data_IF_911523503062
#
_entry.id   IF_911523503062
#
_cell.length_a   1.000
_cell.length_b   1.000
_cell.length_c   1.000
_cell.angle_alpha   90.00
_cell.angle_beta   90.00
_cell.angle_gamma   90.00
#
_symmetry.space_group_name_H-M   'P 1'
#
loop_
_entity.id
_entity.type
_entity.pdbx_description
1 polymer ?
#
# COMPACT_ATOMS: atom_id res chain seq x y z
N UNK A 1 -98.47 -8.72 -12.88
CA UNK A 1 -98.80 -7.42 -12.41
C UNK A 1 -98.09 -6.68 -12.84
N UNK A 2 -98.95 -6.36 -14.37
CA UNK A 2 -98.21 -4.76 -14.89
C UNK A 2 -96.82 -4.19 -14.89
N UNK A 3 -96.10 -4.18 -16.11
CA UNK A 3 -96.16 -2.75 -17.10
C UNK A 3 -95.14 -2.03 -16.28
N UNK A 4 -94.25 -1.19 -17.05
CA UNK A 4 -94.23 -0.91 -18.65
C UNK A 4 -93.12 -0.39 -19.08
N UNK A 5 -92.04 -0.81 -20.19
CA UNK A 5 -92.34 -0.01 -21.55
C UNK A 5 -91.57 1.70 -21.22
N UNK A 6 -90.15 1.62 -21.70
CA UNK A 6 -89.75 2.90 -21.66
C UNK A 6 -88.92 2.48 -23.34
N UNK A 7 -88.91 2.72 -24.65
CA UNK A 7 -87.93 2.26 -25.63
C UNK A 7 -87.31 3.81 -25.59
N UNK A 8 -85.90 3.93 -25.82
CA UNK A 8 -85.24 5.10 -26.73
C UNK A 8 -84.40 4.56 -27.47
N UNK A 9 -84.68 5.44 -28.60
CA UNK A 9 -84.59 5.28 -30.16
C UNK A 9 -82.74 5.30 -30.06
N UNK A 10 -82.29 4.51 -31.30
CA UNK A 10 -81.04 4.37 -31.80
C UNK A 10 -80.70 5.88 -32.90
N UNK A 11 -80.32 6.70 -32.40
CA UNK A 11 -78.96 7.56 -33.18
C UNK A 11 -77.51 7.19 -33.43
N UNK A 12 -77.98 6.89 -34.86
CA UNK A 12 -76.29 6.62 -35.86
C UNK A 12 -75.82 8.19 -35.82
N UNK A 13 -74.92 8.30 -35.17
CA UNK A 13 -74.17 9.53 -35.97
C UNK A 13 -73.02 8.68 -36.36
N UNK A 14 -72.94 9.30 -37.92
CA UNK A 14 -71.53 8.71 -38.68
C UNK A 14 -70.01 9.99 -38.45
N UNK A 15 -69.36 9.34 -37.62
CA UNK A 15 -68.47 9.45 -38.02
C UNK A 15 -67.32 9.32 -38.90
N UNK A 16 -67.08 10.04 -39.93
CA UNK A 16 -66.28 10.20 -41.05
C UNK A 16 -64.85 9.56 -40.77
N UNK A 17 -64.16 9.19 -42.24
CA UNK A 17 -62.93 8.81 -42.12
C UNK A 17 -61.51 9.53 -41.69
N UNK A 18 -61.95 11.26 -41.08
CA UNK A 18 -61.17 12.29 -41.15
C UNK A 18 -60.54 12.03 -39.96
N UNK A 19 -61.28 11.40 -38.48
CA UNK A 19 -61.09 11.59 -37.20
C UNK A 19 -60.24 10.01 -36.99
N UNK A 20 -60.00 8.88 -37.25
CA UNK A 20 -59.24 7.82 -37.22
C UNK A 20 -57.96 8.20 -37.69
N UNK A 21 -57.56 8.82 -38.90
CA UNK A 21 -56.25 9.03 -39.42
C UNK A 21 -55.18 10.39 -38.68
N UNK A 22 -56.36 11.06 -37.82
CA UNK A 22 -55.75 11.73 -37.00
C UNK A 22 -55.42 11.34 -35.72
N UNK A 23 -56.28 10.29 -35.24
CA UNK A 23 -55.26 9.30 -33.54
C UNK A 23 -54.22 8.59 -33.79
N UNK A 24 -54.48 8.10 -35.41
CA UNK A 24 -53.09 7.15 -35.27
C UNK A 24 -51.48 8.57 -35.61
N UNK A 25 -51.71 9.17 -36.33
CA UNK A 25 -50.59 10.15 -36.50
C UNK A 25 -50.33 10.47 -35.04
N UNK A 26 -50.96 10.79 -34.05
CA UNK A 26 -50.81 11.70 -32.88
C UNK A 26 -50.10 10.12 -31.66
N UNK A 27 -50.72 8.96 -32.10
CA UNK A 27 -50.01 8.07 -31.26
C UNK A 27 -49.02 7.49 -31.93
N UNK A 28 -48.60 7.33 -33.20
CA UNK A 28 -47.12 7.49 -34.32
C UNK A 28 -46.27 8.08 -33.39
N UNK A 29 -46.60 9.49 -33.17
CA UNK A 29 -45.60 10.54 -32.77
C UNK A 29 -45.46 10.37 -31.06
N UNK A 30 -46.13 9.84 -30.71
CA UNK A 30 -46.20 9.74 -29.06
C UNK A 30 -44.76 8.47 -29.06
N UNK A 31 -45.18 7.64 -29.63
CA UNK A 31 -44.13 6.09 -29.64
C UNK A 31 -42.98 6.49 -30.11
N UNK A 32 -42.82 7.50 -31.14
CA UNK A 32 -41.44 7.70 -31.68
C UNK A 32 -40.53 8.68 -30.80
N UNK A 33 -41.43 9.39 -30.00
CA UNK A 33 -40.91 10.10 -28.69
C UNK A 33 -40.57 9.47 -27.78
N UNK A 34 -40.95 8.21 -27.08
CA UNK A 34 -40.23 7.19 -26.43
C UNK A 34 -39.29 6.84 -26.65
N UNK A 35 -39.10 6.01 -28.04
CA UNK A 35 -38.07 5.23 -28.58
C UNK A 35 -36.99 6.20 -28.55
N UNK A 36 -36.09 7.81 -27.66
CA UNK A 36 -35.62 8.32 -28.10
C UNK A 36 -35.05 8.51 -26.57
N UNK A 37 -35.83 8.27 -25.77
CA UNK A 37 -35.26 8.55 -24.34
C UNK A 37 -33.94 7.30 -23.76
N UNK A 38 -33.28 6.43 -24.46
CA UNK A 38 -31.86 6.22 -24.02
C UNK A 38 -31.49 6.79 -22.89
N UNK A 39 -31.76 6.69 -21.91
CA UNK A 39 -30.76 6.87 -20.49
C UNK A 39 -29.52 6.94 -21.17
N UNK A 40 -28.93 8.22 -21.88
CA UNK A 40 -27.25 8.24 -21.89
C UNK A 40 -27.07 7.98 -20.11
N UNK A 41 -26.59 6.06 -20.09
CA UNK A 41 -26.10 6.23 -18.85
C UNK A 41 -24.72 6.93 -19.07
N UNK A 42 -25.03 8.12 -18.10
CA UNK A 42 -23.50 8.95 -17.98
C UNK A 42 -22.68 8.34 -16.62
N UNK A 43 -21.54 7.65 -17.53
CA UNK A 43 -20.44 7.09 -17.17
C UNK A 43 -20.26 7.62 -15.22
N UNK A 44 -20.76 7.15 -14.62
CA UNK A 44 -20.51 7.43 -13.26
C UNK A 44 -19.28 7.40 -12.19
N UNK A 45 -17.94 7.40 -12.61
CA UNK A 45 -16.89 7.39 -12.25
C UNK A 45 -16.78 7.63 -10.86
N UNK A 46 -16.08 6.83 -9.64
CA UNK A 46 -15.90 7.23 -8.21
C UNK A 46 -15.34 8.95 -8.52
N UNK A 47 -15.71 9.38 -8.04
CA UNK A 47 -15.01 10.96 -7.32
C UNK A 47 -14.00 10.18 -6.36
N UNK A 48 -13.09 10.89 -6.87
CA UNK A 48 -11.81 10.97 -6.00
C UNK A 48 -10.88 12.57 -5.77
N UNK A 49 -10.38 12.40 -4.86
CA UNK A 49 -9.74 14.20 -4.19
C UNK A 49 -8.47 14.15 -3.39
N UNK A 50 -7.64 14.36 -3.62
CA UNK A 50 -6.50 14.93 -2.54
C UNK A 50 -6.92 15.33 -1.23
N UNK A 51 -6.58 14.04 -0.12
CA UNK A 51 -6.68 14.56 1.51
C UNK A 51 -6.08 15.64 1.35
N UNK A 52 -6.32 15.94 3.02
CA UNK A 52 -6.00 17.21 3.75
C UNK A 52 -4.53 17.10 3.44
N UNK A 53 -3.88 18.17 3.10
CA UNK A 53 -2.40 18.35 3.15
C UNK A 53 -2.20 19.65 3.50
N UNK A 54 -1.21 19.82 4.19
CA UNK A 54 -0.62 21.01 4.26
C UNK A 54 0.96 21.62 3.35
N UNK A 55 1.49 20.63 2.32
CA UNK A 55 2.32 21.15 0.97
C UNK A 55 1.71 21.31 0.56
N UNK A 56 2.22 22.65 -0.13
CA UNK A 56 2.00 22.86 -1.67
C UNK A 56 2.23 21.92 -2.83
N UNK A 57 1.21 21.38 -3.61
CA UNK A 57 2.11 20.76 -5.08
C UNK A 57 3.59 21.25 -5.16
N UNK A 58 4.04 22.52 -5.26
CA UNK A 58 5.41 22.53 -5.66
C UNK A 58 6.62 22.07 -4.59
N UNK A 59 6.02 21.84 -3.02
CA UNK A 59 6.80 21.16 -2.18
C UNK A 59 6.57 19.31 -2.50
N UNK A 60 5.75 19.33 -2.73
CA UNK A 60 5.47 17.90 -3.18
C UNK A 60 6.73 17.54 -4.44
N UNK A 61 6.99 18.52 -5.29
CA UNK A 61 7.81 18.27 -6.12
C UNK A 61 8.99 18.08 -4.95
N UNK A 62 9.57 19.39 -4.83
CA UNK A 62 10.84 19.65 -4.14
C UNK A 62 11.27 18.44 -2.97
N UNK A 63 10.45 17.55 -2.32
CA UNK A 63 10.43 16.60 -1.39
C UNK A 63 10.46 15.55 -2.39
N UNK A 64 9.80 14.96 -3.11
CA UNK A 64 10.19 14.06 -3.89
C UNK A 64 11.34 13.77 -4.65
N UNK A 65 11.80 14.93 -5.64
CA UNK A 65 13.03 15.20 -6.05
C UNK A 65 14.33 15.08 -5.19
N UNK A 66 14.69 15.63 -4.22
CA UNK A 66 15.47 15.41 -3.04
C UNK A 66 15.46 14.00 -2.84
N UNK A 67 14.02 12.83 -2.03
CA UNK A 67 14.18 11.78 -2.12
C UNK A 67 14.35 10.85 -3.32
N UNK A 68 14.28 10.92 -4.58
CA UNK A 68 14.53 10.68 -5.81
C UNK A 68 16.27 10.68 -5.85
N UNK A 69 16.49 11.50 -5.75
CA UNK A 69 18.16 11.76 -5.76
C UNK A 69 18.82 10.86 -4.72
N UNK A 70 18.11 10.56 -3.55
CA UNK A 70 18.92 9.92 -2.34
C UNK A 70 18.53 8.20 -2.61
N UNK A 71 17.46 8.04 -3.08
CA UNK A 71 16.91 6.80 -3.83
C UNK A 71 17.70 6.12 -4.84
N UNK A 72 18.20 7.01 -5.60
CA UNK A 72 19.13 6.74 -7.05
C UNK A 72 20.79 6.29 -6.39
N UNK A 73 20.65 7.03 -5.49
CA UNK A 73 22.39 6.96 -4.96
C UNK A 73 22.44 5.56 -4.66
N UNK A 74 21.55 4.97 -3.53
CA UNK A 74 21.31 3.76 -2.66
C UNK A 74 20.50 2.88 -3.04
N UNK A 75 19.81 2.73 -4.12
CA UNK A 75 18.94 1.51 -5.05
C UNK A 75 19.79 1.22 -6.61
N UNK A 76 19.91 -0.34 -6.39
CA UNK A 76 21.07 -0.79 -7.63
C UNK A 76 20.06 -0.04 -8.82
N UNK A 77 20.63 0.81 -9.26
CA UNK A 77 19.49 0.91 -10.69
C UNK A 77 20.00 0.36 -11.58
N UNK A 78 18.45 -0.34 -12.62
CA UNK A 78 19.15 -0.10 -13.81
C UNK A 78 20.13 -0.08 -14.94
N UNK A 79 20.11 1.48 -14.71
CA UNK A 79 21.04 1.92 -16.03
C UNK A 79 21.55 1.71 -17.20
N UNK A 80 19.54 1.15 -17.64
CA UNK A 80 19.70 0.92 -19.01
C UNK A 80 18.93 2.21 -19.53
N UNK A 81 18.82 3.05 -20.14
CA UNK A 81 18.13 4.51 -21.21
C UNK A 81 17.17 4.04 -21.56
N UNK A 82 17.30 2.91 -21.98
CA UNK A 82 16.04 2.56 -23.29
C UNK A 82 15.09 1.65 -22.57
N UNK A 83 15.21 0.76 -21.46
CA UNK A 83 14.16 0.52 -20.19
C UNK A 83 13.72 1.79 -19.14
N UNK A 84 14.66 2.91 -19.47
CA UNK A 84 13.96 4.24 -18.44
C UNK A 84 13.07 4.72 -19.56
N UNK A 85 13.36 5.01 -20.84
CA UNK A 85 12.49 5.71 -21.69
C UNK A 85 11.60 5.23 -22.24
N UNK A 86 11.43 3.47 -22.61
CA UNK A 86 10.01 2.79 -22.09
C UNK A 86 9.19 3.08 -21.13
N UNK A 87 9.79 2.58 -19.77
CA UNK A 87 8.66 3.26 -18.68
C UNK A 87 8.49 4.49 -18.69
N UNK A 88 8.96 5.89 -19.57
CA UNK A 88 8.75 7.06 -19.09
C UNK A 88 7.48 7.46 -20.41
N UNK A 89 7.63 6.34 -21.92
CA UNK A 89 6.76 6.52 -23.10
C UNK A 89 5.51 5.92 -21.72
N UNK A 90 5.44 4.48 -21.15
CA UNK A 90 3.95 4.09 -20.50
C UNK A 90 3.70 4.72 -19.61
N UNK A 91 4.45 5.60 -18.81
CA UNK A 91 3.93 5.96 -17.40
C UNK A 91 3.47 7.46 -17.79
N UNK A 92 4.19 8.16 -18.81
CA UNK A 92 3.57 9.42 -19.59
C UNK A 92 2.50 9.68 -19.82
N UNK A 93 1.99 9.01 -20.68
CA UNK A 93 0.60 8.31 -21.33
C UNK A 93 -0.47 7.92 -20.58
N UNK A 94 -0.13 7.45 -18.86
CA UNK A 94 -0.92 7.30 -17.71
C UNK A 94 -0.86 8.34 -17.21
N UNK A 95 0.04 9.67 -17.10
CA UNK A 95 0.00 10.53 -16.00
C UNK A 95 -0.83 11.33 -16.66
N UNK A 96 -0.80 11.85 -17.76
CA UNK A 96 -1.49 12.48 -18.84
C UNK A 96 -2.97 12.59 -18.56
N UNK A 97 -3.54 10.89 -18.14
CA UNK A 97 -5.06 10.63 -17.85
C UNK A 97 -5.49 11.06 -16.16
N UNK A 98 -4.10 11.30 -15.43
CA UNK A 98 -4.29 11.80 -13.99
C UNK A 98 -4.67 13.02 -13.59
N UNK A 99 -6.06 12.91 -12.59
CA UNK A 99 -6.99 14.21 -12.00
C UNK A 99 -5.95 14.80 -11.50
N UNK A 100 -4.50 15.77 -11.53
CA UNK A 100 -3.66 16.41 -10.90
C UNK A 100 -4.08 17.78 -10.39
N UNK A 101 -5.87 18.45 -11.05
CA UNK A 101 -5.96 19.21 -10.55
C UNK A 101 -5.44 20.56 -11.23
N UNK A 102 -4.93 20.62 -12.11
CA UNK A 102 -4.22 21.21 -12.83
C UNK A 102 -2.97 21.46 -12.69
N UNK A 103 -2.27 20.50 -11.65
CA UNK A 103 -1.25 20.87 -11.27
C UNK A 103 0.04 19.84 -12.56
N UNK A 104 0.81 20.52 -12.91
CA UNK A 104 2.44 20.04 -13.72
C UNK A 104 3.23 18.87 -12.92
N UNK A 105 3.02 17.58 -13.14
CA UNK A 105 4.11 16.97 -11.77
C UNK A 105 5.03 16.53 -13.44
N UNK A 106 6.03 16.92 -12.84
CA UNK A 106 7.55 16.45 -13.75
C UNK A 106 7.46 14.35 -13.35
N UNK A 107 6.74 14.18 -14.30
CA UNK A 107 6.58 12.52 -13.70
C UNK A 107 8.06 12.10 -14.49
N UNK A 108 8.84 11.39 -13.68
CA UNK A 108 10.30 10.40 -13.98
C UNK A 108 9.96 9.19 -13.92
N UNK A 109 10.68 8.40 -14.73
CA UNK A 109 10.31 6.76 -14.46
C UNK A 109 11.77 5.67 -14.54
N UNK A 110 12.05 5.22 -13.62
CA UNK A 110 13.21 4.66 -13.01
C UNK A 110 13.41 3.14 -12.73
N UNK A 111 14.31 2.36 -13.71
CA UNK A 111 13.90 0.70 -13.09
C UNK A 111 14.65 0.76 -12.13
N UNK A 112 14.68 -0.38 -10.66
CA UNK A 112 15.65 -0.53 -10.09
C UNK A 112 15.83 -2.00 -10.80
N UNK A 113 17.39 -2.63 -10.36
CA UNK A 113 17.87 -3.72 -10.50
C UNK A 113 17.90 -4.83 -9.30
N UNK A 114 16.36 -4.66 -8.88
CA UNK A 114 15.79 -5.47 -7.67
C UNK A 114 14.75 -6.91 -8.39
N UNK A 115 14.97 -8.02 -8.21
CA UNK A 115 13.72 -9.43 -8.09
C UNK A 115 13.03 -9.13 -7.26
N UNK A 116 12.92 -8.63 -6.23
CA UNK A 116 11.49 -8.09 -5.48
C UNK A 116 10.42 -7.91 -6.55
N UNK A 117 9.16 -8.16 -6.02
CA UNK A 117 7.72 -7.27 -7.41
C UNK A 117 7.63 -6.13 -6.07
N UNK A 118 7.98 -4.93 -6.58
CA UNK A 118 7.64 -4.00 -5.97
C UNK A 118 7.95 -2.19 -7.09
N UNK A 119 6.99 -1.13 -6.62
CA UNK A 119 6.74 -0.54 -7.24
C UNK A 119 6.72 0.26 -6.28
N UNK A 120 7.28 1.97 -6.70
CA UNK A 120 6.77 3.11 -5.80
C UNK A 120 6.85 4.85 -5.83
N UNK A 121 6.17 5.38 -6.04
CA UNK A 121 6.00 6.83 -6.40
C UNK A 121 6.42 7.39 -5.31
N UNK A 122 7.37 8.35 -5.20
CA UNK A 122 7.74 9.61 -4.42
C UNK A 122 6.58 10.95 -4.68
N UNK A 123 6.59 11.77 -4.04
CA UNK A 123 5.66 12.94 -4.06
C UNK A 123 6.41 13.42 -5.25
N UNK A 124 5.43 14.49 -5.75
CA UNK A 124 6.03 15.01 -7.18
C UNK A 124 5.85 14.51 -8.07
N UNK A 125 6.04 13.33 -8.33
CA UNK A 125 6.26 12.16 -9.70
C UNK A 125 6.65 11.33 -9.98
N UNK A 126 8.09 10.76 -8.90
CA UNK A 126 9.29 10.34 -9.24
C UNK A 126 8.94 8.54 -9.54
N UNK A 127 8.86 8.03 -10.04
CA UNK A 127 8.58 6.46 -9.80
C UNK A 127 9.28 5.46 -10.38
N UNK A 128 9.51 4.61 -9.41
CA UNK A 128 10.77 3.72 -9.52
C UNK A 128 9.93 2.33 -9.84
N UNK A 129 10.42 1.67 -10.01
CA UNK A 129 9.86 0.62 -10.66
C UNK A 129 10.94 -0.91 -10.22
N UNK A 130 10.85 -1.68 -9.70
CA UNK A 130 11.73 -3.10 -9.61
C UNK A 130 12.00 -3.97 -10.92
N UNK A 131 12.74 -4.29 -11.67
CA UNK A 131 13.17 -5.28 -12.90
C UNK A 131 11.85 -6.40 -12.49
N UNK A 132 11.36 -6.99 -10.94
CA UNK A 132 10.86 -7.98 -10.51
C UNK A 132 9.43 -7.57 -10.47
N UNK A 133 9.28 -6.67 -11.13
CA UNK A 133 7.73 -6.46 -11.62
C UNK A 133 7.46 -6.24 -12.78
N UNK A 134 8.43 -6.25 -13.68
CA UNK A 134 8.40 -5.98 -14.88
C UNK A 134 8.58 -7.59 -15.71
N UNK A 135 9.32 -8.04 -14.90
CA UNK A 135 9.39 -9.73 -14.98
C UNK A 135 8.22 -10.57 -14.89
N UNK A 136 7.49 -9.94 -13.73
CA UNK A 136 6.25 -10.51 -13.65
C UNK A 136 4.86 -10.41 -14.45
N UNK A 137 4.70 -8.71 -14.48
CA UNK A 137 3.99 -8.90 -15.56
C UNK A 137 3.99 -9.63 -16.94
N UNK A 138 2.69 -10.21 -17.64
CA UNK A 138 2.69 -10.93 -18.74
C UNK A 138 2.56 -9.81 -19.97
N UNK A 139 1.82 -8.86 -19.34
CA UNK A 139 1.39 -7.83 -20.61
C UNK A 139 1.69 -6.56 -20.57
N UNK A 140 1.87 -5.66 -21.28
CA UNK A 140 1.81 -4.19 -21.12
C UNK A 140 1.16 -3.68 -20.02
N UNK A 141 -0.02 -4.23 -20.39
CA UNK A 141 -1.50 -3.58 -19.81
C UNK A 141 -1.09 -3.92 -17.97
N UNK A 142 -0.95 -5.08 -17.31
CA UNK A 142 -0.52 -5.24 -16.28
C UNK A 142 0.93 -4.47 -15.86
N UNK A 143 1.63 -4.32 -16.37
CA UNK A 143 2.96 -3.22 -15.97
C UNK A 143 2.35 -1.51 -16.25
N UNK A 144 1.09 -1.47 -17.15
CA UNK A 144 0.60 -0.33 -17.03
C UNK A 144 -0.37 -0.05 -15.67
N UNK A 145 -0.86 -0.96 -15.27
CA UNK A 145 -1.75 -1.58 -13.98
C UNK A 145 -0.91 -0.64 -13.09
N UNK A 146 0.16 -0.87 -12.55
CA UNK A 146 1.14 -0.74 -11.84
C UNK A 146 1.78 0.37 -11.93
N UNK A 147 1.91 1.21 -12.77
CA UNK A 147 2.25 2.44 -13.52
C UNK A 147 0.79 3.53 -12.88
N UNK A 148 -0.18 2.63 -13.14
CA UNK A 148 -1.15 3.58 -12.92
C UNK A 148 -1.52 4.11 -11.66
N UNK A 149 -1.51 2.79 -10.15
CA UNK A 149 -1.73 2.60 -9.03
C UNK A 149 -0.58 3.25 -8.62
N UNK A 150 0.74 4.00 -9.12
CA UNK A 150 1.76 4.45 -8.56
C UNK A 150 0.98 6.32 -8.78
N UNK A 151 1.01 6.43 -10.20
CA UNK A 151 0.40 7.92 -10.77
C UNK A 151 -0.53 8.23 -9.77
N UNK A 152 -1.56 7.13 -9.37
CA UNK A 152 -2.87 7.38 -8.47
C UNK A 152 -2.22 8.32 -7.30
N UNK A 153 -1.64 7.73 -6.65
CA UNK A 153 -1.19 8.09 -5.45
C UNK A 153 0.00 9.72 -5.76
N UNK A 154 0.42 9.85 -6.55
CA UNK A 154 0.79 10.86 -7.04
C UNK A 154 -0.11 11.92 -6.63
N UNK A 155 -0.97 11.73 -8.05
CA UNK A 155 -1.96 12.42 -8.43
C UNK A 155 -3.37 13.09 -7.06
N UNK A 156 -3.45 12.02 -6.02
CA UNK A 156 -3.79 12.29 -4.83
C UNK A 156 -3.13 12.59 -3.55
N UNK A 157 -1.98 12.79 -4.08
CA UNK A 157 -1.01 13.31 -3.08
C UNK A 157 -0.72 12.73 -1.85
N UNK A 158 -1.02 11.29 -1.86
CA UNK A 158 -0.95 10.60 -0.33
C UNK A 158 0.38 10.58 0.07
N UNK A 159 1.51 10.83 -0.34
CA UNK A 159 2.73 10.57 0.44
C UNK A 159 2.36 11.88 1.64
N UNK A 160 2.68 13.24 0.95
CA UNK A 160 2.38 14.34 1.28
C UNK A 160 1.20 14.50 2.58
N UNK A 161 0.33 13.99 2.17
CA UNK A 161 -1.30 13.87 2.88
C UNK A 161 -0.68 13.23 4.33
N UNK A 162 0.02 11.99 4.47
CA UNK A 162 0.48 10.91 5.00
C UNK A 162 1.55 11.74 6.11
N UNK A 163 2.25 12.10 5.70
CA UNK A 163 3.09 13.21 6.06
C UNK A 163 2.99 14.06 7.19
N UNK A 164 1.83 14.62 6.42
CA UNK A 164 0.81 15.60 7.13
C UNK A 164 0.13 15.18 8.13
N UNK A 165 -0.04 14.26 8.20
CA UNK A 165 -1.52 13.63 9.26
C UNK A 165 -0.10 13.04 10.53
N UNK A 166 1.09 12.69 10.06
CA UNK A 166 2.30 12.18 10.86
C UNK A 166 2.69 13.55 11.87
N UNK A 167 2.79 14.36 10.80
CA UNK A 167 3.17 15.53 11.64
C UNK A 167 2.51 16.44 12.27
N UNK A 168 0.97 16.44 12.26
CA UNK A 168 -0.14 17.18 12.88
C UNK A 168 -0.03 16.66 14.30
N UNK A 169 0.20 15.18 14.64
CA UNK A 169 0.32 14.47 16.01
C UNK A 169 1.47 14.63 16.95
N UNK A 170 2.68 15.47 16.34
CA UNK A 170 3.64 15.52 16.73
C UNK A 170 4.21 16.99 16.82
N UNK A 171 3.76 17.74 15.91
CA UNK A 171 3.87 19.40 16.11
C UNK A 171 3.14 20.45 17.13
N UNK A 172 3.11 21.40 18.24
CA UNK A 172 2.30 21.61 19.12
C UNK A 172 1.37 22.45 18.20
N UNK A 173 0.21 22.83 18.19
CA UNK A 173 -0.50 23.74 17.59
C UNK A 173 0.13 25.31 17.32
N UNK A 174 0.99 25.47 17.67
CA UNK A 174 1.61 26.98 18.10
C UNK A 174 2.23 26.99 16.51
N UNK A 175 2.66 25.77 16.01
CA UNK A 175 3.40 25.96 15.13
C UNK A 175 2.81 25.93 13.37
N UNK A 176 1.29 25.51 13.72
CA UNK A 176 0.34 25.38 12.55
C UNK A 176 -0.33 26.53 12.00
N UNK A 177 0.17 27.73 12.99
CA UNK A 177 -0.13 28.92 12.89
C UNK A 177 0.57 30.45 12.09
N UNK A 178 1.95 30.27 12.04
CA UNK A 178 2.99 30.97 11.39
C UNK A 178 3.80 30.02 10.95
N UNK A 179 3.75 30.45 9.59
CA UNK A 179 4.46 30.48 8.33
C UNK A 179 5.45 29.61 8.73
N UNK A 180 5.97 28.66 7.86
CA UNK A 180 6.79 27.52 7.31
C UNK A 180 7.80 28.61 6.50
N UNK A 181 8.46 29.11 6.90
CA UNK A 181 9.79 29.95 6.87
C UNK A 181 10.67 28.81 5.83
N UNK A 182 11.69 29.36 4.76
CA UNK A 182 12.32 28.38 4.36
C UNK A 182 13.42 27.43 4.89
N UNK A 183 13.66 28.48 6.37
CA UNK A 183 14.50 27.80 6.86
C UNK A 183 14.03 26.08 7.67
N UNK A 184 12.59 25.86 8.05
CA UNK A 184 11.72 25.23 8.66
C UNK A 184 11.30 24.36 7.73
N UNK A 185 10.98 24.70 6.49
CA UNK A 185 10.97 23.80 5.13
C UNK A 185 11.87 23.17 5.03
N UNK A 186 12.95 23.41 4.83
CA UNK A 186 14.89 22.63 4.51
C UNK A 186 14.89 21.63 5.58
N UNK A 187 14.52 22.15 6.92
CA UNK A 187 14.76 20.84 8.39
C UNK A 187 13.86 19.81 7.79
N UNK A 188 12.34 20.13 7.66
CA UNK A 188 11.31 18.96 7.62
C UNK A 188 11.60 18.33 5.91
N UNK A 189 11.83 19.06 4.99
CA UNK A 189 12.38 18.41 3.60
C UNK A 189 13.62 17.54 3.91
N UNK A 190 14.40 17.60 4.73
CA UNK A 190 15.56 16.75 5.55
C UNK A 190 15.53 15.73 5.53
N UNK A 191 14.49 15.93 6.64
CA UNK A 191 13.55 15.06 8.03
C UNK A 191 12.99 13.67 6.77
N UNK A 192 11.96 14.64 5.64
CA UNK A 192 10.97 13.66 4.89
C UNK A 192 11.63 13.13 3.97
N UNK A 193 13.27 14.10 3.44
CA UNK A 193 13.68 13.48 1.95
C UNK A 193 14.48 12.50 2.33
N UNK A 194 14.85 12.32 3.66
CA UNK A 194 15.87 11.14 4.10
C UNK A 194 15.34 9.22 3.20
N UNK A 195 15.14 9.18 1.97
CA UNK A 195 14.91 8.19 1.32
C UNK A 195 15.70 6.69 2.29
N UNK A 196 14.87 6.29 3.28
CA UNK A 196 15.07 5.06 3.93
C UNK A 196 13.98 4.01 3.55
N UNK A 197 14.55 2.72 3.06
CA UNK A 197 13.41 1.83 2.54
C UNK A 197 12.73 1.45 4.57
N UNK A 198 11.44 1.72 3.60
CA UNK A 198 10.21 1.90 4.73
C UNK A 198 10.06 3.23 5.36
N UNK A 199 10.54 4.00 4.75
CA UNK A 199 10.05 5.60 5.06
C UNK A 199 8.65 5.70 4.77
N UNK A 200 8.16 6.84 6.04
CA UNK A 200 6.51 7.28 6.31
C UNK A 200 5.93 7.39 4.67
N UNK A 201 6.80 7.54 3.79
CA UNK A 201 6.53 8.56 2.58
C UNK A 201 6.41 6.76 1.69
N UNK A 202 6.40 5.86 1.74
CA UNK A 202 5.93 5.07 1.40
C UNK A 202 5.18 3.98 1.64
N UNK A 203 4.65 4.41 3.06
CA UNK A 203 3.68 3.20 3.40
C UNK A 203 2.35 3.74 3.61
N UNK A 204 1.28 3.11 3.00
CA UNK A 204 -0.03 3.98 2.50
C UNK A 204 -1.23 3.05 3.68
N UNK A 205 -2.46 3.59 3.80
CA UNK A 205 -3.33 3.36 4.82
C UNK A 205 -4.58 2.49 3.72
N UNK A 206 -5.03 1.42 3.92
CA UNK A 206 -5.96 0.96 3.29
C UNK A 206 -7.14 1.28 2.50
N UNK A 207 -7.70 2.68 2.56
CA UNK A 207 -8.33 3.74 2.59
C UNK A 207 -7.15 4.54 1.07
N UNK A 208 -6.19 4.86 1.38
CA UNK A 208 -5.04 5.33 -0.10
C UNK A 208 -5.12 4.03 -1.10
N UNK A 209 -4.50 2.68 -0.44
CA UNK A 209 -5.03 1.91 -1.47
C UNK A 209 -6.06 1.66 -2.17
N UNK A 210 -7.13 1.52 -1.27
CA UNK A 210 -8.26 1.91 -2.44
C UNK A 210 -8.87 2.77 -3.50
N UNK A 211 -8.27 3.76 -3.11
CA UNK A 211 -8.58 5.20 -3.96
C UNK A 211 -7.59 4.97 -4.72
N UNK A 212 -6.48 4.57 -5.15
CA UNK A 212 -5.35 4.02 -5.73
C UNK A 212 -5.53 3.49 -6.67
N UNK A 213 -6.39 2.48 -6.46
CA UNK A 213 -6.63 1.18 -7.15
C UNK A 213 -8.21 2.12 -8.23
N UNK A 214 -8.84 2.35 -7.61
CA UNK A 214 -10.11 3.05 -8.16
C UNK A 214 -9.77 4.11 -9.35
N UNK A 215 -8.76 4.75 -8.60
CA UNK A 215 -8.00 5.99 -9.62
C UNK A 215 -7.16 5.45 -10.59
N UNK A 216 -6.33 4.28 -10.64
CA UNK A 216 -5.96 3.75 -11.75
C UNK A 216 -6.43 3.02 -12.37
N UNK A 217 -7.72 2.18 -12.05
CA UNK A 217 -8.92 1.90 -13.62
C UNK A 217 -9.15 2.58 -14.08
N UNK A 218 -9.46 4.32 -13.44
CA UNK A 218 -9.60 4.96 -14.47
C UNK A 218 -9.09 5.46 -15.14
N UNK A 219 -7.46 5.65 -14.93
CA UNK A 219 -6.51 5.89 -15.50
C UNK A 219 -6.29 4.91 -16.88
N UNK A 220 -5.86 3.93 -16.65
CA UNK A 220 -6.43 2.78 -17.55
C UNK A 220 -7.26 3.08 -18.60
N UNK A 221 -8.43 2.85 -18.26
CA UNK A 221 -9.45 3.18 -18.95
C UNK A 221 -9.55 4.52 -19.87
N UNK A 222 -9.01 5.73 -19.30
CA UNK A 222 -8.62 6.75 -20.59
C UNK A 222 -7.94 6.77 -21.30
N UNK A 223 -7.06 5.75 -20.45
CA UNK A 223 -5.53 5.72 -21.75
C UNK A 223 -5.55 4.71 -22.68
N UNK A 224 -6.61 4.03 -23.03
CA UNK A 224 -6.77 2.65 -23.55
C UNK A 224 -6.34 1.37 -23.34
N UNK A 225 -6.02 1.15 -22.00
CA UNK A 225 -5.43 0.04 -21.63
C UNK A 225 -7.15 -0.74 -20.74
N UNK A 226 -6.46 -2.11 -21.02
CA UNK A 226 -7.44 -2.58 -20.13
C UNK A 226 -7.50 -2.56 -18.70
N UNK A 227 -8.82 -2.02 -18.42
CA UNK A 227 -8.81 -1.53 -16.89
C UNK A 227 -8.50 -1.95 -15.59
N UNK A 228 -8.66 -3.93 -16.01
CA UNK A 228 -8.57 -4.29 -15.37
C UNK A 228 -7.28 -4.96 -14.99
N UNK A 229 -6.67 -4.54 -16.00
CA UNK A 229 -4.87 -4.95 -15.74
C UNK A 229 -4.52 -5.14 -14.92
N UNK A 230 -4.58 -4.31 -13.40
CA UNK A 230 -3.95 -4.22 -12.06
C UNK A 230 -5.05 -5.35 -11.49
N UNK A 231 -5.68 -5.80 -11.07
CA UNK A 231 -6.62 -6.79 -10.90
C UNK A 231 -5.92 -8.12 -11.19
N UNK A 232 -6.32 -8.10 -12.14
CA UNK A 232 -5.46 -9.18 -13.00
C UNK A 232 -3.85 -9.57 -12.69
N UNK A 233 -3.00 -8.53 -12.29
CA UNK A 233 -1.74 -8.90 -11.87
C UNK A 233 -1.88 -9.21 -10.59
N UNK A 234 -2.73 -8.73 -9.71
CA UNK A 234 -2.16 -9.27 -8.58
C UNK A 234 -3.30 -10.80 -8.11
N UNK A 235 -4.02 -11.62 -8.97
CA UNK A 235 -4.78 -12.64 -8.87
C UNK A 235 -3.49 -13.29 -9.28
N UNK A 236 -2.65 -13.25 -10.30
CA UNK A 236 -1.93 -13.91 -10.80
C UNK A 236 -0.57 -14.08 -10.04
N UNK A 237 -0.21 -13.23 -8.94
CA UNK A 237 0.56 -12.89 -7.80
C UNK A 237 -0.06 -14.08 -7.06
N UNK A 238 -1.22 -13.83 -6.22
CA UNK A 238 -1.55 -15.00 -5.78
C UNK A 238 -1.93 -16.14 -6.24
N UNK A 239 -1.99 -16.32 -7.10
CA UNK A 239 -1.72 -17.71 -7.69
C UNK A 239 -0.91 -18.66 -7.77
N UNK A 240 0.29 -17.93 -7.49
CA UNK A 240 1.70 -18.01 -7.48
C UNK A 240 2.29 -18.02 -6.55
N UNK A 241 1.62 -18.15 -5.03
CA UNK A 241 1.71 -18.25 -3.55
C UNK A 241 1.68 -17.47 -2.99
N UNK A 242 0.77 -16.53 -3.38
CA UNK A 242 0.55 -15.55 -1.95
C UNK A 242 1.75 -14.71 -1.75
N UNK A 243 1.57 -14.23 -0.50
CA UNK A 243 2.86 -13.39 0.01
C UNK A 243 3.66 -13.66 0.47
N UNK A 244 4.02 -14.44 -0.05
CA UNK A 244 5.70 -14.93 0.27
C UNK A 244 6.81 -15.03 -0.78
N UNK A 245 7.74 -14.41 0.23
CA UNK A 245 9.28 -13.97 -1.11
C UNK A 245 9.04 -12.93 -1.35
N UNK A 246 9.52 -12.67 -2.64
CA UNK A 246 9.36 -11.27 -3.67
C UNK A 246 8.10 -10.50 -3.57
N UNK A 247 6.77 -10.83 -3.12
CA UNK A 247 5.75 -10.24 -3.04
C UNK A 247 5.71 -8.94 -1.30
N UNK A 248 6.17 -10.03 -0.76
CA UNK A 248 6.21 -9.37 0.87
C UNK A 248 6.69 -7.74 0.92
N UNK A 249 7.42 -7.83 0.17
CA UNK A 249 7.69 -6.19 0.14
C UNK A 249 6.58 -5.20 -0.52
N UNK A 250 5.83 -5.73 -1.51
CA UNK A 250 5.17 -4.85 -2.09
C UNK A 250 4.03 -4.87 -1.47
N UNK A 251 3.18 -5.94 -0.71
CA UNK A 251 2.31 -5.94 0.00
C UNK A 251 2.63 -5.65 1.95
N UNK A 252 4.20 -5.16 2.03
CA UNK A 252 4.40 -4.45 3.64
C UNK A 252 3.98 -3.27 3.05
N UNK A 253 4.78 -2.20 1.44
CA UNK A 253 4.25 -0.42 0.90
C UNK A 253 2.83 -0.96 0.99
N UNK A 254 2.48 -1.66 -0.13
CA UNK A 254 0.69 -1.38 -0.04
C UNK A 254 0.00 -2.38 0.49
N UNK A 255 -0.61 -2.28 1.61
CA UNK A 255 -1.38 -3.08 2.46
C UNK A 255 -2.96 -3.80 1.18
N UNK A 256 -2.75 -5.39 1.21
CA UNK A 256 -3.52 -5.37 0.56
C UNK A 256 -5.19 -5.07 0.86
N UNK A 257 -6.11 -4.47 0.65
CA UNK A 257 -6.95 -3.70 0.42
C UNK A 257 -7.97 -5.18 0.35
N UNK A 258 -9.16 -5.27 1.13
CA UNK A 258 -9.83 -6.85 1.08
C UNK A 258 -10.77 -6.28 -0.47
N UNK A 259 -11.26 -7.12 -0.88
CA UNK A 259 -12.27 -6.99 -2.38
C UNK A 259 -11.76 -6.38 -3.41
N UNK A 260 -10.28 -5.88 -3.65
CA UNK A 260 -9.55 -5.58 -4.95
C UNK A 260 -10.72 -5.98 -6.06
N UNK A 261 -10.54 -6.48 -6.32
CA UNK A 261 -10.74 -7.65 -7.65
C UNK A 261 -12.45 -6.82 -7.89
N UNK A 262 -12.99 -6.88 -6.83
CA UNK A 262 -14.41 -6.86 -7.04
C UNK A 262 -15.09 -5.28 -7.05
N UNK A 263 -14.09 -4.53 -6.63
CA UNK A 263 -13.52 -3.40 -6.87
C UNK A 263 -13.44 -2.54 -8.13
N UNK A 264 -12.59 -3.44 -8.78
CA UNK A 264 -12.11 -2.76 -10.02
C UNK A 264 -13.17 -3.27 -10.84
N UNK A 265 -13.67 -4.27 -10.96
CA UNK A 265 -14.88 -4.85 -11.62
C UNK A 265 -16.41 -3.52 -11.42
N UNK A 266 -16.68 -3.16 -9.91
CA UNK A 266 -17.67 -2.17 -9.88
C UNK A 266 -16.76 -0.67 -10.66
N UNK A 267 -15.90 -0.37 -10.56
CA UNK A 267 -15.32 0.77 -11.24
C UNK A 267 -15.79 0.90 -12.46
N UNK A 268 -15.49 -0.49 -12.96
CA UNK A 268 -15.11 -0.86 -14.86
C UNK A 268 -16.87 -1.02 -15.01
N UNK A 269 -17.60 -1.14 -14.20
CA UNK A 269 -19.31 -0.96 -14.78
C UNK A 269 -20.01 0.58 -14.57
N UNK A 270 -19.16 1.36 -13.25
CA UNK A 270 -19.71 2.82 -13.18
C UNK A 270 -18.94 3.46 -14.71
N UNK A 271 -17.39 3.10 -15.61
CA UNK A 271 -17.15 3.34 -16.55
C UNK A 271 -17.92 3.41 -17.80
N UNK A 272 -19.08 2.42 -17.70
CA UNK A 272 -19.78 2.24 -18.53
C UNK A 272 -19.43 0.54 -19.40
N UNK A 273 -18.83 0.23 -17.94
CA UNK A 273 -17.89 -1.21 -18.66
C UNK A 273 -16.63 -1.32 -19.34
N UNK A 274 -16.13 -2.27 -19.92
CA UNK A 274 -14.51 -2.60 -19.90
C UNK A 274 -15.22 -2.29 -21.95
N UNK A 275 -13.73 -1.40 -22.54
CA UNK A 275 -14.13 -1.03 -23.74
C UNK A 275 -14.07 -1.85 -24.86
N UNK A 276 -14.76 -1.52 -25.77
CA UNK A 276 -14.69 -2.74 -26.95
C UNK A 276 -12.98 -3.02 -27.31
N UNK A 277 -12.29 -1.96 -27.63
CA UNK A 277 -10.86 -1.48 -28.49
C UNK A 277 -9.84 -1.37 -26.96
N UNK A 278 -9.34 -2.07 -26.41
CA UNK A 278 -8.35 -1.70 -25.43
C UNK A 278 -6.66 -2.23 -25.73
N UNK A 279 -6.07 -1.54 -25.49
CA UNK A 279 -5.16 -1.95 -25.39
C UNK A 279 -4.62 -3.38 -23.85
N UNK A 280 -4.10 -4.48 -24.35
CA UNK A 280 -3.27 -5.32 -24.01
C UNK A 280 -1.84 -5.47 -23.39
N UNK A 281 -0.95 -5.93 -25.02
CA UNK A 281 0.42 -5.84 -25.04
C UNK A 281 0.55 -5.45 -26.20
N UNK A 282 1.96 -5.20 -26.43
CA UNK A 282 2.78 -4.35 -27.40
C UNK A 282 3.92 -5.50 -27.56
N UNK A 283 4.05 -5.37 -28.40
CA UNK A 283 5.87 -6.41 -28.94
C UNK A 283 7.29 -5.62 -27.93
N UNK A 284 6.95 -3.85 -27.78
CA UNK A 284 7.91 -3.43 -27.63
C UNK A 284 7.92 -3.87 -26.05
N UNK A 285 6.53 -4.28 -25.21
CA UNK A 285 6.72 -4.42 -23.24
C UNK A 285 7.42 -5.99 -24.05
N UNK A 286 6.79 -6.58 -24.86
CA UNK A 286 7.60 -7.87 -25.03
C UNK A 286 9.19 -7.89 -25.28
N UNK A 287 9.46 -7.31 -25.62
CA UNK A 287 10.87 -6.84 -26.34
C UNK A 287 11.81 -6.61 -24.87
N UNK A 288 11.04 -5.48 -24.62
CA UNK A 288 11.89 -4.87 -22.97
C UNK A 288 11.99 -5.56 -21.69
N UNK A 289 10.73 -7.12 -21.49
CA UNK A 289 10.68 -7.73 -20.77
C UNK A 289 11.79 -9.00 -20.76
N UNK A 290 12.12 -9.06 -22.01
CA UNK A 290 13.61 -10.26 -22.59
C UNK A 290 14.68 -9.67 -22.25
N UNK A 291 15.01 -8.34 -22.53
CA UNK A 291 15.93 -7.24 -21.90
C UNK A 291 16.39 -7.42 -20.62
N UNK A 292 14.90 -7.03 -19.96
CA UNK A 292 14.74 -6.60 -18.06
C UNK A 292 15.40 -8.66 -17.70
N UNK A 293 14.97 -9.81 -18.57
CA UNK A 293 15.25 -11.21 -18.02
C UNK A 293 16.62 -11.26 -17.97
N UNK A 294 17.33 -10.93 -19.26
CA UNK A 294 18.72 -10.87 -19.41
C UNK A 294 19.38 -10.45 -18.58
N UNK A 295 19.06 -9.10 -17.62
CA UNK A 295 19.82 -8.49 -16.77
C UNK A 295 21.07 -9.30 -16.01
N UNK A 296 22.40 -9.09 -15.98
CA UNK A 296 23.32 -9.55 -14.62
C UNK A 296 22.15 -10.04 -13.45
N UNK A 297 22.17 -10.68 -12.66
CA UNK A 297 21.47 -10.67 -11.09
C UNK A 297 21.53 -9.34 -10.79
N UNK A 298 21.01 -8.73 -9.43
CA UNK A 298 21.57 -7.58 -9.41
C UNK A 298 22.71 -7.56 -8.38
N UNK A 299 23.43 -7.18 -8.51
CA UNK A 299 24.74 -6.87 -7.55
C UNK A 299 24.15 -6.69 -6.18
N UNK A 300 24.37 -8.21 -5.71
CA UNK A 300 24.50 -8.22 -4.51
C UNK A 300 25.12 -6.73 -3.87
N UNK A 301 23.93 -6.57 -3.24
CA UNK A 301 23.71 -4.89 -2.13
C UNK A 301 24.69 -5.48 -0.95
N UNK A 302 25.77 -5.00 -1.33
CA UNK A 302 26.77 -5.30 -0.18
C UNK A 302 25.67 -5.00 1.35
N UNK A 303 24.94 -4.84 2.10
CA UNK A 303 24.11 -4.34 3.33
C UNK A 303 25.52 -4.18 4.30
N UNK A 304 25.65 -2.93 4.11
CA UNK A 304 26.58 -1.83 4.33
C UNK A 304 27.53 -2.99 4.95
N UNK A 305 28.89 -3.36 4.51
CA UNK A 305 29.37 -4.86 4.82
C UNK A 305 29.11 -4.40 6.55
N UNK A 306 28.46 -5.00 7.01
CA UNK A 306 28.51 -5.97 7.99
C UNK A 306 29.82 -7.36 7.87
N UNK A 307 31.07 -6.14 8.17
CA UNK A 307 31.92 -7.20 8.22
C UNK A 307 31.40 -8.28 8.84
N UNK A 308 31.72 -9.30 8.25
CA UNK A 308 30.95 -10.86 9.07
C UNK A 308 31.50 -11.19 10.48
N UNK A 309 30.77 -10.51 11.15
CA UNK A 309 30.92 -9.99 12.79
C UNK A 309 30.04 -10.02 13.68
N UNK A 310 29.91 -10.70 14.38
CA UNK A 310 29.20 -10.50 15.87
C UNK A 310 28.51 -8.77 16.12
N UNK A 311 27.84 -8.40 15.89
CA UNK A 311 27.46 -7.28 16.49
C UNK A 311 27.96 -6.77 17.65
N UNK A 312 28.24 -5.79 17.84
CA UNK A 312 29.22 -5.48 19.35
C UNK A 312 27.80 -5.45 20.11
N UNK A 313 27.73 -5.77 21.61
CA UNK A 313 27.07 -6.29 22.69
C UNK A 313 26.30 -4.75 22.71
N UNK A 314 25.07 -5.14 23.28
CA UNK A 314 24.19 -4.38 23.69
C UNK A 314 24.83 -3.26 25.06
N UNK A 315 24.73 -1.72 24.69
CA UNK A 315 25.29 -0.63 25.43
C UNK A 315 24.53 -0.86 26.71
N UNK A 316 25.10 -0.50 28.06
CA UNK A 316 24.05 -0.25 28.90
C UNK A 316 23.72 0.96 29.12
N UNK A 317 23.95 2.37 28.28
CA UNK A 317 23.53 3.51 28.00
C UNK A 317 22.26 3.28 27.29
N UNK A 318 21.07 3.78 27.63
CA UNK A 318 19.72 3.97 26.69
C UNK A 318 19.74 5.21 25.98
N UNK A 319 18.86 4.99 24.97
CA UNK A 319 18.33 6.42 24.30
C UNK A 319 16.65 6.04 24.66
N UNK A 320 15.86 7.09 24.38
CA UNK A 320 14.51 6.91 24.69
C UNK A 320 13.81 7.07 22.98
N UNK A 321 12.60 6.20 22.65
CA UNK A 321 11.96 6.36 21.67
C UNK A 321 10.53 6.61 22.11
N UNK A 322 9.96 7.22 21.34
CA UNK A 322 8.69 8.03 21.23
C UNK A 322 7.98 7.76 20.47
N UNK A 323 6.93 6.91 20.66
CA UNK A 323 5.60 6.61 19.36
C UNK A 323 4.41 7.30 19.71
N UNK A 324 3.54 6.77 18.75
CA UNK A 324 2.57 7.23 19.17
C UNK A 324 1.51 6.25 20.31
N UNK A 325 1.60 5.28 20.50
CA UNK A 325 1.11 4.40 21.26
C UNK A 325 1.73 3.98 22.59
N UNK A 326 2.88 3.77 22.36
CA UNK A 326 4.37 3.63 23.78
C UNK A 326 5.25 4.52 23.11
N UNK A 327 5.65 4.31 24.41
CA UNK A 327 7.30 4.95 24.10
C UNK A 327 8.50 3.79 25.34
N UNK A 328 9.58 3.66 24.61
CA UNK A 328 10.17 2.75 25.47
C UNK A 328 11.74 3.51 25.07
N UNK A 329 12.98 2.68 26.00
CA UNK A 329 14.03 3.09 25.91
C UNK A 329 15.13 1.99 25.62
N UNK A 330 15.70 2.20 24.63
CA UNK A 330 16.05 1.36 24.00
C UNK A 330 18.11 1.29 24.33
N UNK A 331 19.23 0.44 24.18
CA UNK A 331 20.38 0.47 23.92
C UNK A 331 21.12 1.77 23.21
N UNK A 332 21.69 2.42 23.23
CA UNK A 332 22.12 3.78 22.56
C UNK A 332 23.15 3.35 21.26
N UNK A 333 23.55 2.41 21.39
CA UNK A 333 24.63 1.68 20.38
C UNK A 333 23.57 0.96 19.12
N UNK A 334 22.13 1.07 19.70
CA UNK A 334 21.10 0.35 18.79
C UNK A 334 20.56 1.61 17.35
N UNK A 335 19.89 1.28 16.50
CA UNK A 335 19.31 2.29 15.60
C UNK A 335 18.40 1.91 15.28
N UNK A 336 16.81 2.89 15.36
CA UNK A 336 15.93 2.74 14.95
C UNK A 336 15.96 2.69 13.41
N UNK A 337 15.25 1.56 13.33
CA UNK A 337 14.29 1.55 11.78
C UNK A 337 13.00 2.05 12.11
N UNK A 338 12.01 2.78 11.14
CA UNK A 338 10.68 2.74 10.82
C UNK A 338 10.29 4.07 11.89
N UNK A 339 9.16 4.16 12.28
CA UNK A 339 8.56 5.18 12.84
C UNK A 339 7.08 4.79 13.49
N UNK A 340 6.35 5.35 14.72
CA UNK A 340 5.40 5.19 15.28
C UNK A 340 5.09 3.99 15.33
N UNK A 341 4.24 3.27 15.49
CA UNK A 341 4.04 1.74 15.82
C UNK A 341 4.73 0.86 14.80
N UNK A 342 5.38 1.01 14.21
CA UNK A 342 5.97 -0.08 13.57
C UNK A 342 7.43 0.79 13.57
N UNK A 343 8.31 -0.04 14.53
CA UNK A 343 9.80 0.19 14.31
C UNK A 343 10.89 -1.19 14.63
N UNK A 344 11.83 -1.02 14.17
CA UNK A 344 12.68 -2.21 14.46
C UNK A 344 13.84 -1.42 15.23
N UNK A 345 14.33 -2.14 16.48
CA UNK A 345 15.57 -1.89 16.94
C UNK A 345 16.50 -2.96 16.56
N UNK A 346 17.69 -2.35 16.42
CA UNK A 346 19.22 -3.61 15.62
C UNK A 346 19.83 -2.45 16.38
N UNK A 347 21.08 -3.39 16.51
CA UNK A 347 22.53 -3.20 16.69
C UNK A 347 23.34 -2.61 15.49
N UNK A 348 24.08 -2.17 14.86
CA UNK A 348 24.96 -2.43 13.71
C UNK A 348 25.13 -3.13 13.40
N UNK A 349 25.26 -3.96 11.86
CA UNK A 349 25.05 -5.24 11.82
C UNK A 349 24.18 -6.65 12.15
N UNK A 350 22.97 -5.79 13.23
CA UNK A 350 22.16 -6.85 13.36
C UNK A 350 21.28 -7.07 12.29
N UNK A 351 21.43 -6.11 11.44
CA UNK A 351 20.12 -6.98 9.64
C UNK A 351 20.89 -7.02 9.00
N UNK A 352 21.10 -8.31 8.57
CA UNK A 352 21.86 -9.12 7.52
C UNK A 352 20.84 -9.28 6.54
N UNK A 353 21.37 -9.71 5.15
CA UNK A 353 20.77 -10.19 4.50
C UNK A 353 20.35 -11.95 4.43
N UNK A 354 19.32 -12.13 4.26
CA UNK A 354 18.85 -13.92 4.14
C UNK A 354 19.15 -14.55 3.30
N UNK A 355 18.99 -15.76 2.58
CA UNK A 355 19.35 -16.56 1.49
C UNK A 355 18.84 -15.63 0.13
N UNK A 356 17.89 -15.19 0.53
CA UNK A 356 17.29 -14.51 -0.74
C UNK A 356 17.93 -13.13 -0.88
N UNK A 357 18.26 -12.79 0.03
CA UNK A 357 18.98 -11.27 -0.52
C UNK A 357 18.01 -10.35 -0.19
N UNK A 358 17.30 -10.89 0.82
CA UNK A 358 16.00 -9.84 2.16
C UNK A 358 16.84 -9.70 2.88
N UNK A 359 16.46 -7.92 3.23
CA UNK A 359 17.13 -7.75 4.66
C UNK A 359 16.24 -8.45 5.67
N UNK A 360 16.94 -9.36 6.53
CA UNK A 360 16.22 -9.69 7.74
C UNK A 360 16.88 -9.25 8.94
N UNK A 361 15.97 -8.96 10.24
CA UNK A 361 16.31 -8.82 11.31
C UNK A 361 17.37 -10.41 12.14
N UNK A 362 18.17 -10.40 12.17
CA UNK A 362 19.26 -11.41 13.07
C UNK A 362 19.48 -11.12 14.73
N UNK A 363 19.55 -9.38 14.92
CA UNK A 363 19.15 -8.88 16.18
C UNK A 363 18.81 -8.06 16.20
N UNK A 364 17.85 -7.76 17.35
CA UNK A 364 17.23 -6.72 17.79
C UNK A 364 15.63 -7.01 18.30
N UNK A 365 14.76 -6.14 17.78
CA UNK A 365 13.59 -5.90 18.56
C UNK A 365 12.63 -5.31 17.37
N UNK A 366 11.78 -6.49 17.06
CA UNK A 366 10.35 -5.49 16.09
C UNK A 366 9.12 -5.03 16.87
N UNK A 367 8.77 -3.82 16.80
CA UNK A 367 7.37 -3.71 17.21
C UNK A 367 6.86 -2.82 16.25
N UNK A 368 5.54 -3.70 16.47
CA UNK A 368 4.26 -3.38 15.52
C UNK A 368 3.34 -3.24 16.01
N UNK A 369 1.88 -3.03 15.27
CA UNK A 369 0.48 -3.35 15.26
C UNK A 369 -0.40 -4.06 14.28
N UNK A 370 -0.61 -4.97 14.71
CA UNK A 370 -2.03 -5.48 13.96
C UNK A 370 -3.00 -5.47 14.21
N UNK A 371 -4.07 -5.50 13.58
CA UNK A 371 -5.48 -4.89 13.37
C UNK A 371 -6.09 -5.74 14.13
N UNK A 372 -6.66 -5.53 14.80
CA UNK A 372 -7.99 -6.20 16.00
C UNK A 372 -9.45 -5.14 16.03
N UNK A 373 -10.19 -5.85 14.72
CA UNK A 373 -11.79 -5.24 14.56
C UNK A 373 -13.04 -5.49 14.99
N UNK A 374 -12.90 -6.82 16.31
CA UNK A 374 -14.02 -7.76 16.89
C UNK A 374 -14.24 -6.56 18.10
N UNK A 375 -15.73 -6.98 18.64
CA UNK A 375 -16.02 -6.58 19.54
C UNK A 375 -16.02 -7.96 20.58
N UNK A 376 -14.64 -8.47 21.55
CA UNK A 376 -14.66 -9.00 22.62
C UNK A 376 -14.62 -9.02 23.46
N UNK A 377 -15.20 -9.96 24.65
CA UNK A 377 -14.45 -9.63 25.77
C UNK A 377 -13.24 -9.98 25.69
N UNK A 378 -11.92 -8.72 26.71
CA UNK A 378 -11.12 -8.03 26.33
C UNK A 378 -9.69 -9.83 26.80
N UNK A 379 -10.35 -10.30 27.42
CA UNK A 379 -9.10 -11.41 27.70
C UNK A 379 -9.09 -12.31 26.62
N UNK A 380 -10.75 -13.09 25.98
CA UNK A 380 -10.37 -13.98 24.91
C UNK A 380 -10.04 -13.24 23.74
N UNK A 381 -10.00 -11.69 23.64
CA UNK A 381 -9.36 -10.96 22.58
C UNK A 381 -8.35 -11.09 22.16
N UNK A 382 -7.46 -10.94 23.27
CA UNK A 382 -5.79 -11.41 23.18
C UNK A 382 -5.38 -12.42 22.61
N UNK A 383 -5.92 -13.35 23.15
CA UNK A 383 -5.69 -14.58 23.24
C UNK A 383 -6.08 -15.16 21.45
N UNK A 384 -7.15 -14.94 21.04
CA UNK A 384 -8.03 -15.27 19.80
C UNK A 384 -6.89 -14.30 18.68
N UNK A 385 -6.79 -12.91 18.93
CA UNK A 385 -5.81 -12.28 17.68
C UNK A 385 -4.10 -12.97 18.45
N UNK A 386 -3.75 -13.25 19.34
CA UNK A 386 -2.45 -13.76 19.66
C UNK A 386 -2.24 -14.85 18.56
N UNK A 387 -3.22 -15.73 18.87
CA UNK A 387 -3.24 -17.33 18.37
C UNK A 387 -3.10 -16.50 16.82
N UNK A 388 -4.23 -15.97 16.10
CA UNK A 388 -4.21 -15.46 14.76
C UNK A 388 -2.74 -14.57 14.45
N UNK A 389 -2.25 -13.95 14.89
CA UNK A 389 -0.66 -13.38 14.62
C UNK A 389 0.64 -14.52 14.06
N UNK A 390 0.16 -15.58 15.57
CA UNK A 390 1.68 -16.60 15.47
C UNK A 390 0.95 -17.32 14.51
N UNK A 391 -0.48 -17.66 14.26
CA UNK A 391 -0.38 -18.37 12.33
C UNK A 391 -0.07 -17.89 11.34
N UNK A 392 -0.29 -16.09 11.61
CA UNK A 392 0.24 -15.52 9.90
C UNK A 392 1.75 -15.71 10.16
N UNK A 393 2.46 -15.39 11.22
CA UNK A 393 3.82 -15.64 11.33
C UNK A 393 4.58 -17.20 11.00
N UNK A 394 4.01 -17.99 11.60
CA UNK A 394 3.93 -19.46 11.05
C UNK A 394 4.21 -19.73 9.44
N UNK A 395 2.44 -18.86 9.04
CA UNK A 395 2.28 -19.18 7.31
C UNK A 395 3.71 -18.43 6.53
N UNK A 396 3.46 -17.15 7.08
CA UNK A 396 5.61 -16.20 6.43
C UNK A 396 6.51 -16.71 6.70
N UNK A 397 6.26 -17.67 7.56
CA UNK A 397 7.58 -18.38 7.93
C UNK A 397 7.87 -19.72 8.24
N UNK A 398 7.80 -20.24 6.91
CA UNK A 398 7.42 -21.98 7.22
C UNK A 398 8.65 -22.58 8.05
N UNK A 399 9.60 -22.33 8.68
CA UNK A 399 10.05 -22.89 9.70
C UNK A 399 10.58 -22.35 11.02
N UNK A 400 9.12 -21.35 11.07
CA UNK A 400 8.79 -20.83 12.25
C UNK A 400 8.10 -21.66 13.01
N UNK A 401 7.80 -22.32 14.33
CA UNK A 401 7.29 -22.95 15.48
C UNK A 401 7.35 -22.05 16.58
N UNK A 402 6.22 -22.68 17.33
CA UNK A 402 5.91 -22.60 18.62
C UNK A 402 6.71 -23.34 19.32
N UNK A 403 7.67 -22.82 20.30
CA UNK A 403 8.89 -23.21 21.70
C UNK A 403 7.83 -23.76 22.53
N UNK A 404 7.36 -22.20 23.09
CA UNK A 404 6.21 -22.36 24.60
C UNK A 404 5.31 -21.55 23.73
N UNK A 405 4.30 -21.91 24.29
CA UNK A 405 2.32 -21.77 24.00
C UNK A 405 2.60 -20.84 24.70
N UNK A 406 1.80 -19.98 24.49
CA UNK A 406 1.22 -18.32 25.19
C UNK A 406 1.04 -18.23 26.34
N UNK A 407 1.85 -17.78 27.07
CA UNK A 407 1.41 -17.20 28.91
C UNK A 407 1.37 -16.21 29.13
N UNK A 408 0.21 -16.10 29.98
CA UNK A 408 -0.38 -14.81 30.68
C UNK A 408 0.85 -13.88 31.52
N UNK A 409 1.17 -12.58 30.99
CA UNK A 409 1.83 -11.78 32.23
C UNK A 409 1.36 -10.75 31.98
N UNK A 410 2.07 -9.75 32.53
CA UNK A 410 1.35 -8.17 32.42
C UNK A 410 2.73 -7.01 31.87
N UNK A 411 2.15 -6.13 30.84
CA UNK A 411 3.46 -5.73 29.84
C UNK A 411 2.57 -4.04 30.39
N UNK A 412 3.78 -3.47 31.12
CA UNK A 412 3.19 -2.01 32.07
C UNK A 412 1.82 -1.76 32.85
N UNK A 413 1.55 -2.98 33.03
CA UNK A 413 0.44 -3.56 34.20
C UNK A 413 -1.01 -3.90 33.26
N UNK A 414 -0.76 -3.68 32.09
CA UNK A 414 -1.09 -4.23 31.14
C UNK A 414 -1.75 -5.76 31.09
N UNK A 415 -2.85 -6.24 30.71
CA UNK A 415 -2.73 -7.67 30.31
C UNK A 415 -1.45 -8.37 28.73
N UNK A 416 -0.87 -9.17 28.98
CA UNK A 416 -0.50 -9.96 28.23
C UNK A 416 -0.05 -10.76 27.94
N UNK A 417 0.30 -11.33 26.74
CA UNK A 417 0.83 -12.82 26.59
C UNK A 417 2.67 -12.85 25.80
N UNK A 418 2.91 -13.86 26.22
CA UNK A 418 4.29 -14.45 26.09
C UNK A 418 3.98 -15.64 25.73
N UNK A 419 5.21 -15.48 24.24
CA UNK A 419 4.99 -16.88 23.29
C UNK A 419 6.90 -16.61 22.93
N UNK A 420 7.22 -17.92 22.94
CA UNK A 420 8.64 -18.37 22.58
C UNK A 420 8.61 -19.03 21.07
N UNK A 421 9.00 -18.79 19.87
CA UNK A 421 8.84 -18.81 18.49
C UNK A 421 10.53 -19.49 18.18
N UNK A 422 10.71 -20.39 18.18
CA UNK A 422 12.21 -20.60 17.00
C UNK A 422 11.89 -20.60 15.23
N UNK A 423 12.88 -20.46 14.77
CA UNK A 423 12.35 -19.56 12.90
C UNK A 423 14.16 -20.52 12.74
N UNK A 424 14.17 -20.56 11.43
CA UNK A 424 15.13 -19.97 10.44
C UNK A 424 16.32 -18.83 10.77
N UNK A 425 17.20 -18.94 11.41
CA UNK A 425 18.70 -17.72 11.57
C UNK A 425 19.15 -17.26 9.98
N UNK A 426 18.56 -15.84 9.62
CA UNK A 426 19.10 -15.72 8.51
C UNK A 426 20.87 -15.81 8.51
N UNK A 427 21.65 -15.52 9.66
CA UNK A 427 22.78 -15.92 10.26
C UNK A 427 23.35 -17.57 9.82
N UNK A 428 22.39 -18.52 9.74
CA UNK A 428 22.52 -19.87 9.74
C UNK A 428 22.45 -20.49 10.93
N UNK A 429 22.02 -21.78 11.40
CA UNK A 429 21.03 -22.69 12.05
C UNK A 429 20.16 -21.82 12.66
N UNK A 430 19.61 -21.99 14.00
CA UNK A 430 18.07 -21.80 14.89
C UNK A 430 18.01 -19.79 15.21
N UNK A 431 17.11 -19.52 15.56
CA UNK A 431 16.81 -18.18 16.24
C UNK A 431 16.03 -18.47 17.08
N UNK A 432 16.12 -17.90 18.30
CA UNK A 432 15.03 -17.52 19.17
C UNK A 432 14.05 -16.13 19.02
N UNK A 433 12.78 -16.26 19.63
CA UNK A 433 11.85 -15.25 18.55
C UNK A 433 11.20 -15.15 19.86
N UNK A 434 10.99 -14.19 20.99
CA UNK A 434 10.34 -13.69 21.82
C UNK A 434 9.42 -12.80 21.27
N UNK A 435 7.93 -13.36 21.29
CA UNK A 435 6.53 -12.74 21.13
C UNK A 435 6.18 -12.09 22.19
N UNK A 436 5.68 -11.07 22.22
CA UNK A 436 4.91 -10.00 23.84
C UNK A 436 3.70 -9.66 22.88
N UNK A 437 2.57 -9.35 22.78
CA UNK A 437 0.94 -9.06 22.87
C UNK A 437 0.50 -8.26 23.88
N UNK A 438 -0.12 -7.78 23.40
CA UNK A 438 -0.94 -6.56 24.30
C UNK A 438 -1.93 -5.56 23.25
N UNK A 439 -3.42 -6.06 23.65
CA UNK A 439 -4.53 -5.48 23.52
C UNK A 439 -4.52 -3.81 23.44
N UNK A 440 -4.61 -3.35 22.49
CA UNK A 440 -5.09 -1.46 22.31
C UNK A 440 -6.36 -1.10 21.98
N UNK A 441 -6.28 -0.68 21.76
CA UNK A 441 -8.10 -0.05 21.16
C UNK A 441 -8.07 0.21 19.92
N UNK A 442 -7.32 0.24 19.18
CA UNK A 442 -6.41 0.43 17.56
C UNK A 442 -6.09 -1.01 17.11
N UNK A 443 -5.83 -2.17 17.67
CA UNK A 443 -5.16 -3.50 17.54
C UNK A 443 -4.43 -3.75 18.30
N UNK A 444 -3.81 -5.26 17.78
CA UNK A 444 -2.84 -6.02 18.65
C UNK A 444 -1.62 -4.97 18.33
N UNK A 445 -0.61 -4.71 19.79
CA UNK A 445 0.25 -4.11 19.58
C UNK A 445 1.66 -5.38 20.07
N UNK A 446 2.56 -5.43 19.33
CA UNK A 446 3.48 -6.81 19.73
C UNK A 446 5.07 -6.43 19.60
N UNK A 447 5.28 -6.87 19.99
CA UNK A 447 6.87 -6.99 19.93
C UNK A 447 7.76 -8.52 19.82
N UNK A 448 8.87 -8.74 18.99
CA UNK A 448 9.30 -9.87 18.58
C UNK A 448 10.91 -9.56 19.05
N UNK A 449 11.25 -10.09 19.99
CA UNK A 449 12.85 -10.07 20.80
C UNK A 449 13.41 -11.22 19.65
N UNK A 450 14.40 -11.04 18.38
CA UNK A 450 15.04 -12.00 17.54
C UNK A 450 16.37 -12.00 18.21
N UNK A 451 17.36 -13.00 18.40
CA UNK A 451 18.46 -13.42 18.52
C UNK A 451 19.08 -15.38 17.66
N UNK A 452 19.67 -14.97 17.20
CA UNK A 452 20.22 -16.51 16.89
C UNK A 452 20.47 -17.59 18.40
N UNK A 453 20.06 -18.57 18.41
CA UNK A 453 19.39 -19.39 19.54
C UNK A 453 20.49 -19.44 20.69
N UNK A 454 21.67 -19.58 19.66
CA UNK A 454 22.91 -19.87 20.52
C UNK A 454 23.50 -18.44 21.56
N UNK A 455 23.14 -17.39 20.86
CA UNK A 455 23.67 -16.11 21.82
C UNK A 455 22.22 -15.11 22.25
N UNK A 456 20.84 -15.51 22.54
CA UNK A 456 19.63 -15.01 22.49
C UNK A 456 20.36 -14.93 24.47
N UNK A 457 20.78 -16.11 25.19
CA UNK A 457 21.22 -15.33 27.07
C UNK A 457 21.72 -14.04 26.64
N UNK A 458 22.75 -13.33 25.73
CA UNK A 458 23.11 -12.43 25.64
C UNK A 458 22.43 -10.94 25.63
N UNK A 459 21.42 -11.13 25.04
CA UNK A 459 20.57 -10.26 24.63
C UNK A 459 19.50 -10.17 25.35
N UNK A 460 18.84 -11.41 26.11
CA UNK A 460 17.38 -11.50 26.67
C UNK A 460 17.40 -10.56 28.29
N UNK A 461 18.32 -10.08 28.68
CA UNK A 461 18.44 -8.85 29.81
C UNK A 461 17.92 -7.59 29.26
N UNK A 462 18.92 -7.03 28.09
CA UNK A 462 18.37 -6.08 26.86
C UNK A 462 16.76 -6.26 26.77
N UNK A 463 16.42 -7.02 26.30
CA UNK A 463 14.91 -6.76 25.89
C UNK A 463 14.12 -6.81 26.75
N UNK A 464 14.38 -7.69 27.98
CA UNK A 464 13.75 -7.18 29.32
C UNK A 464 13.80 -5.52 29.63
N UNK A 465 14.97 -5.16 29.94
CA UNK A 465 15.10 -4.29 29.74
C UNK A 465 14.48 -2.70 28.80
N UNK A 466 14.41 -3.18 27.72
CA UNK A 466 13.72 -2.71 27.18
C UNK A 466 11.92 -2.35 26.90
N UNK A 467 11.50 -3.75 27.44
CA UNK A 467 9.99 -3.77 27.94
C UNK A 467 9.85 -3.03 29.00
N UNK A 468 10.26 -3.18 30.27
CA UNK A 468 9.91 -2.71 31.54
C UNK A 468 10.98 -1.32 31.22
N UNK A 469 11.38 -0.57 30.44
CA UNK A 469 11.07 0.77 30.23
C UNK A 469 9.65 1.11 29.42
N UNK A 470 9.06 0.13 28.59
CA UNK A 470 7.50 0.61 27.51
C UNK A 470 7.00 0.95 29.18
N UNK A 471 6.14 2.39 28.06
CA UNK A 471 4.97 3.22 28.67
C UNK A 471 3.92 3.00 27.37
N UNK A 472 2.96 2.37 27.56
CA UNK A 472 1.80 2.73 26.83
C UNK A 472 0.86 3.88 26.87
N UNK A 473 0.72 4.35 25.42
CA UNK A 473 -0.10 5.68 25.93
C UNK A 473 -1.44 5.53 26.46
N UNK A 474 -2.41 6.37 27.01
CA UNK A 474 -3.87 6.16 27.99
C UNK A 474 -5.02 6.19 26.74
#
# INVERSE_FOLDING_TARGET
>A
MLLSGVSYGTERQHGGPATAKRMQKITALLFGAFALLVPCAFAQRTPLKPGWNLFSPQQDVQIGQSAARDAEKKLPMCNDPKLDAYLAQVGKRLAEKAPTGGVQYPFEFHCVNDKAINAFALPGGFVFVNRGTIEAADTEAQLAGVLAHEISHVALRHGTSQATKAGATQLPIAILGGILGDSSLGALVTQLGAFTAGSVLLKYSRTAETQADVLGTQILYDAGYDPRALAQFFERLQARGGPSGSLAQFFSDHPNPDHRVERVDEEVAKLGGPPQNYKRDSVEFQAMRREVLALPPPPKVRAGAAAGGKPAPPSGTFAAYQGNEFSLKYPNNWKVYGQGNAISLSPEGGVVEDRSGQAALAYGMIVNMSDAHEELDSDKALEKFTERLIDQLEHENPAMRVVRKPGRVRLNGQPALSTYLSNASPMGGEETDWLITVLRPDGLLYFVCVAPQAEYDNYDKTFVAILDSLRLAK
#
